data_IF_296649796000
#
_entry.id   IF_296649796000
#
_cell.length_a   1.000
_cell.length_b   1.000
_cell.length_c   1.000
_cell.angle_alpha   90.00
_cell.angle_beta   90.00
_cell.angle_gamma   90.00
#
_symmetry.space_group_name_H-M   'P 1'
#
loop_
_entity.id
_entity.type
_entity.pdbx_description
1 polymer ?
#
# COMPACT_ATOMS: atom_id res chain seq x y z
N UNK A 1 -3.31 -19.81 -3.98
CA UNK A 1 -2.10 -19.38 -4.20
C UNK A 1 -3.16 -17.98 -4.85
N UNK A 2 -2.12 -17.00 -4.48
CA UNK A 2 -2.88 -15.51 -4.98
C UNK A 2 -2.43 -15.25 -6.41
N UNK A 3 -1.83 -16.04 -6.96
CA UNK A 3 -2.14 -15.73 -8.66
C UNK A 3 -3.38 -16.58 -9.09
N UNK A 4 -3.81 -17.65 -8.50
CA UNK A 4 -5.01 -18.26 -8.89
C UNK A 4 -6.11 -17.25 -8.41
N UNK A 5 -6.14 -16.43 -7.57
CA UNK A 5 -7.35 -15.66 -6.77
C UNK A 5 -7.47 -14.34 -7.93
N UNK A 6 -6.18 -13.88 -8.46
CA UNK A 6 -6.19 -13.12 -9.16
C UNK A 6 -6.36 -13.49 -10.56
N UNK A 7 -6.36 -14.21 -11.43
CA UNK A 7 -6.86 -14.64 -12.04
C UNK A 7 -8.30 -15.21 -12.34
N UNK A 8 -8.47 -15.51 -11.33
CA UNK A 8 -10.37 -15.88 -11.07
C UNK A 8 -11.37 -14.61 -11.05
N UNK A 9 -10.31 -13.82 -10.02
CA UNK A 9 -11.46 -12.54 -9.54
C UNK A 9 -11.69 -11.23 -11.44
N UNK A 10 -10.98 -11.69 -12.17
CA UNK A 10 -11.19 -11.29 -13.15
C UNK A 10 -11.73 -11.84 -14.65
N UNK A 11 -12.04 -13.12 -14.27
CA UNK A 11 -12.62 -13.65 -15.47
C UNK A 11 -14.13 -14.37 -14.53
N UNK A 12 -13.88 -14.39 -13.67
CA UNK A 12 -15.09 -15.13 -12.82
C UNK A 12 -16.32 -14.33 -11.96
N UNK A 13 -17.05 -13.55 -12.45
CA UNK A 13 -17.86 -12.62 -11.92
C UNK A 13 -19.03 -13.37 -10.78
N UNK A 14 -18.51 -14.15 -10.14
CA UNK A 14 -19.86 -15.32 -9.20
C UNK A 14 -19.43 -15.46 -8.33
N UNK A 15 -17.69 -15.07 -8.13
CA UNK A 15 -17.46 -15.46 -6.03
C UNK A 15 -17.32 -13.90 -5.47
N UNK A 16 -18.16 -14.31 -4.70
CA UNK A 16 -18.62 -13.42 -3.47
C UNK A 16 -17.86 -13.67 -2.93
N UNK A 17 -16.41 -12.46 -2.46
CA UNK A 17 -15.82 -13.13 -1.43
C UNK A 17 -14.09 -13.25 -1.58
N UNK A 18 -13.88 -12.69 -2.46
CA UNK A 18 -12.15 -13.07 -3.02
C UNK A 18 -12.05 -11.71 -3.40
N UNK A 19 -10.79 -10.99 -2.96
CA UNK A 19 -10.84 -8.99 -3.21
C UNK A 19 -10.43 -9.18 -4.74
N UNK A 20 -11.41 -8.57 -5.30
CA UNK A 20 -11.79 -7.81 -7.03
C UNK A 20 -10.77 -6.88 -6.67
N UNK A 21 -9.40 -6.52 -7.83
CA UNK A 21 -8.75 -5.44 -8.46
C UNK A 21 -9.90 -3.92 -8.59
N UNK A 22 -11.08 -4.17 -8.88
CA UNK A 22 -11.96 -3.65 -8.79
C UNK A 22 -12.52 -2.48 -7.38
N UNK A 23 -11.45 -1.55 -7.30
CA UNK A 23 -11.31 -0.46 -5.60
C UNK A 23 -12.27 0.44 -6.42
N UNK A 24 -12.19 1.16 -7.79
CA UNK A 24 -12.48 2.29 -7.99
C UNK A 24 -13.41 2.14 -9.06
N UNK A 25 -14.82 3.11 -8.74
CA UNK A 25 -15.76 2.80 -9.08
C UNK A 25 -15.92 4.15 -9.99
N UNK A 26 -14.99 5.42 -9.39
CA UNK A 26 -15.02 6.50 -10.16
C UNK A 26 -13.60 6.53 -10.40
N UNK A 27 -13.51 7.72 -11.65
CA UNK A 27 -12.17 8.40 -11.68
C UNK A 27 -11.80 9.23 -10.52
N UNK A 28 -10.83 9.31 -9.66
CA UNK A 28 -10.56 10.32 -8.99
C UNK A 28 -10.21 12.37 -9.04
N UNK A 29 -9.83 12.05 -10.74
CA UNK A 29 -9.44 13.32 -11.22
C UNK A 29 -10.95 13.93 -11.72
N UNK A 30 -11.13 13.17 -12.56
CA UNK A 30 -12.29 13.63 -13.77
C UNK A 30 -14.00 13.30 -13.03
N UNK A 31 -14.27 12.30 -11.70
CA UNK A 31 -15.25 12.20 -11.96
C UNK A 31 -15.98 10.72 -12.96
N UNK A 32 -15.51 10.03 -13.77
CA UNK A 32 -16.32 9.35 -14.56
C UNK A 32 -16.38 8.08 -14.21
N UNK A 33 -17.34 6.97 -14.31
CA UNK A 33 -17.32 6.00 -14.16
C UNK A 33 -16.01 4.38 -14.21
N UNK A 34 -16.18 4.03 -13.83
CA UNK A 34 -15.41 2.84 -14.03
C UNK A 34 -15.59 1.85 -14.01
N UNK A 35 -15.74 0.74 -14.71
CA UNK A 35 -16.15 -0.40 -15.05
C UNK A 35 -15.39 -1.70 -15.10
N UNK A 36 -15.45 -2.31 -14.23
CA UNK A 36 -14.93 -3.40 -13.86
C UNK A 36 -14.03 -4.08 -15.29
N UNK A 37 -15.35 -4.60 -16.27
CA UNK A 37 -14.78 -5.17 -17.50
C UNK A 37 -14.26 -4.43 -19.10
N UNK A 38 -14.20 -3.34 -18.57
CA UNK A 38 -13.66 -2.12 -19.61
C UNK A 38 -12.61 -1.73 -18.86
N UNK A 39 -12.45 -1.45 -17.90
CA UNK A 39 -11.27 -0.13 -17.54
C UNK A 39 -10.46 -0.63 -17.03
N UNK A 40 -10.40 -1.95 -16.46
CA UNK A 40 -9.28 -2.82 -15.94
C UNK A 40 -8.71 -4.14 -16.59
N UNK A 41 -7.29 -3.74 -16.72
CA UNK A 41 -6.56 -4.52 -17.88
C UNK A 41 -5.67 -5.19 -16.95
N UNK A 42 -5.27 -6.45 -17.55
CA UNK A 42 -4.51 -7.44 -16.33
C UNK A 42 -3.20 -7.58 -17.78
N UNK A 43 -2.23 -7.22 -17.06
CA UNK A 43 -1.00 -7.47 -18.27
C UNK A 43 0.01 -8.96 -17.84
N UNK A 44 -0.18 -10.34 -18.06
CA UNK A 44 0.40 -11.07 -17.08
C UNK A 44 2.10 -11.35 -17.57
N UNK A 45 2.72 -11.64 -16.94
CA UNK A 45 4.15 -12.18 -17.42
C UNK A 45 4.46 -13.34 -17.65
N UNK A 46 5.33 -14.00 -18.59
CA UNK A 46 5.77 -14.97 -18.11
C UNK A 46 6.51 -15.80 -16.91
N UNK A 47 7.10 -14.64 -16.69
CA UNK A 47 8.02 -14.91 -15.00
C UNK A 47 7.49 -13.19 -14.41
N UNK A 48 7.41 -14.24 -12.87
CA UNK A 48 6.85 -13.26 -12.20
C UNK A 48 5.24 -12.60 -11.76
N UNK A 49 5.08 -11.87 -10.89
CA UNK A 49 3.64 -11.21 -11.04
C UNK A 49 2.87 -10.31 -12.26
N UNK A 50 2.32 -10.51 -12.54
CA UNK A 50 1.53 -9.74 -13.59
C UNK A 50 1.40 -8.25 -13.24
N UNK A 51 0.50 -7.28 -14.15
CA UNK A 51 0.40 -6.02 -13.80
C UNK A 51 -0.83 -5.69 -14.19
N UNK A 52 -1.60 -5.31 -12.83
CA UNK A 52 -3.01 -4.71 -13.42
C UNK A 52 -3.44 -2.85 -13.54
N UNK A 53 -4.03 -2.47 -14.01
CA UNK A 53 -4.27 -1.18 -14.75
C UNK A 53 -5.36 -1.06 -14.41
N UNK A 54 -5.69 0.09 -14.09
CA UNK A 54 -7.06 0.63 -13.78
C UNK A 54 -7.30 2.30 -14.22
N UNK A 55 -8.13 1.89 -15.41
CA UNK A 55 -7.79 3.46 -16.65
C UNK A 55 -9.56 4.01 -16.15
N UNK A 56 -9.20 5.39 -16.52
CA UNK A 56 -10.85 6.07 -16.44
C UNK A 56 -11.35 6.03 -17.54
N UNK A 57 -12.87 5.82 -17.01
CA UNK A 57 -13.93 5.59 -17.89
C UNK A 57 -14.31 6.48 -18.80
N UNK A 58 -13.94 7.66 -18.83
CA UNK A 58 -13.66 8.81 -19.43
C UNK A 58 -14.21 8.59 -21.04
N UNK A 59 -15.53 8.50 -21.74
CA UNK A 59 -15.74 8.64 -22.84
C UNK A 59 -15.24 9.09 -24.10
N UNK A 60 -14.97 10.70 -23.80
CA UNK A 60 -14.51 11.30 -24.73
C UNK A 60 -12.68 11.31 -24.80
N UNK A 61 -12.19 10.44 -23.94
CA UNK A 61 -10.86 10.05 -23.64
C UNK A 61 -9.77 11.31 -23.58
N UNK A 62 -10.38 12.00 -23.41
CA UNK A 62 -9.79 13.50 -22.46
C UNK A 62 -9.07 13.44 -21.05
N UNK A 63 -9.74 12.48 -20.38
CA UNK A 63 -9.12 12.80 -19.04
C UNK A 63 -7.63 11.83 -19.16
N UNK A 64 -6.40 12.34 -18.42
CA UNK A 64 -4.80 12.06 -18.44
C UNK A 64 -5.22 10.72 -18.16
N UNK A 65 -5.71 10.62 -17.54
CA UNK A 65 -5.93 8.35 -16.73
C UNK A 65 -6.64 7.97 -17.76
N UNK A 66 -7.08 7.95 -19.10
CA UNK A 66 -7.80 7.24 -19.84
C UNK A 66 -6.48 6.01 -20.59
N UNK A 67 -7.65 5.17 -21.15
CA UNK A 67 -6.67 4.64 -21.49
C UNK A 67 -5.67 4.86 -23.49
N UNK A 68 -6.50 5.72 -23.30
CA UNK A 68 -5.60 6.56 -24.48
C UNK A 68 -4.78 7.48 -24.32
N UNK A 69 -4.69 8.11 -23.19
CA UNK A 69 -3.81 8.94 -22.59
C UNK A 69 -2.40 8.30 -22.19
N UNK A 70 -2.88 7.36 -21.21
CA UNK A 70 -1.65 6.30 -20.35
C UNK A 70 -2.03 5.54 -20.43
N UNK A 71 -1.89 4.68 -21.76
CA UNK A 71 -2.20 3.04 -22.20
C UNK A 71 -1.17 2.05 -20.77
N UNK A 72 0.37 2.48 -20.62
CA UNK A 72 1.13 2.02 -19.96
C UNK A 72 0.72 2.03 -18.79
N UNK A 73 0.41 3.10 -17.85
CA UNK A 73 0.01 3.25 -16.59
C UNK A 73 -1.05 3.29 -15.70
N UNK A 74 -2.10 3.78 -16.74
CA UNK A 74 -3.46 4.46 -16.37
C UNK A 74 -3.39 5.22 -15.32
N UNK A 75 -4.71 4.83 -14.07
CA UNK A 75 -4.40 5.69 -12.38
C UNK A 75 -3.07 5.48 -11.96
N UNK A 76 -2.59 6.29 -11.10
CA UNK A 76 -1.58 5.40 -10.52
C UNK A 76 -2.37 5.12 -9.12
N UNK A 77 -2.93 3.91 -9.37
CA UNK A 77 -3.26 3.72 -8.56
C UNK A 77 -3.04 1.94 -8.33
N UNK A 78 -2.56 1.36 -7.12
CA UNK A 78 -1.99 -0.41 -6.71
C UNK A 78 -2.67 -0.63 -6.14
N UNK A 79 -3.63 -1.99 -6.41
CA UNK A 79 -5.16 -2.54 -5.56
C UNK A 79 -4.17 -3.94 -5.62
N UNK A 80 -3.74 -4.68 -5.52
CA UNK A 80 -3.09 -5.91 -5.85
C UNK A 80 -1.51 -5.87 -4.83
N UNK A 81 -2.18 -6.93 -3.70
CA UNK A 81 -0.83 -7.00 -2.73
C UNK A 81 0.75 -7.27 -3.10
N UNK A 82 0.96 -8.29 -4.41
CA UNK A 82 1.85 -8.45 -5.16
C UNK A 82 2.62 -7.32 -5.45
N UNK A 83 1.61 -6.45 -6.30
CA UNK A 83 2.74 -4.95 -7.21
C UNK A 83 2.41 -3.87 -5.94
N UNK A 84 1.36 -4.27 -4.58
CA UNK A 84 1.93 -2.58 -4.08
C UNK A 84 3.51 -3.03 -3.17
N UNK A 85 3.97 -4.35 -2.55
CA UNK A 85 5.34 -4.80 -2.26
C UNK A 85 6.04 -4.23 -3.36
N UNK A 86 6.08 -4.54 -5.14
CA UNK A 86 7.15 -4.58 -5.80
C UNK A 86 6.94 -2.85 -6.35
N UNK A 87 6.10 -2.28 -6.10
CA UNK A 87 5.70 -0.73 -6.55
C UNK A 87 6.18 0.21 -5.71
N UNK A 88 5.56 -0.41 -4.19
CA UNK A 88 6.05 0.92 -3.40
C UNK A 88 5.08 1.80 -3.61
N UNK A 89 3.75 1.89 -3.31
CA UNK A 89 3.24 3.10 -3.50
C UNK A 89 3.43 4.35 -2.15
N UNK A 90 3.58 5.87 -2.65
CA UNK A 90 4.22 6.69 -1.62
C UNK A 90 2.62 6.73 -0.46
N UNK A 91 1.59 6.11 -1.00
CA UNK A 91 0.75 6.05 0.24
C UNK A 91 -0.25 4.48 0.01
N UNK A 92 -0.22 4.09 0.80
CA UNK A 92 -0.88 2.52 1.67
C UNK A 92 -1.77 2.87 2.40
N UNK A 93 -3.23 2.49 1.89
CA UNK A 93 -4.06 2.31 2.91
C UNK A 93 -4.35 0.56 3.18
N UNK A 94 -4.29 0.15 4.01
CA UNK A 94 -4.54 -1.36 4.33
C UNK A 94 -5.46 -1.34 5.92
N UNK A 95 -6.01 -2.24 6.01
CA UNK A 95 -7.17 -2.83 6.75
C UNK A 95 -6.25 -3.68 8.12
N UNK A 96 -6.29 -3.13 9.10
CA UNK A 96 -5.53 -4.77 10.51
C UNK A 96 -5.15 -5.54 10.18
N UNK A 97 -5.83 -6.10 9.15
CA UNK A 97 -5.82 -8.44 9.08
C UNK A 97 -4.82 -8.08 7.82
N UNK A 98 -4.47 -6.50 7.29
CA UNK A 98 -3.09 -6.99 6.34
C UNK A 98 -1.81 -6.77 7.29
N UNK A 99 -2.17 -5.89 8.57
CA UNK A 99 -0.73 -6.12 9.03
C UNK A 99 -0.58 -7.34 9.60
N UNK A 100 -1.46 -7.80 10.66
CA UNK A 100 -1.70 -9.33 10.88
C UNK A 100 -1.36 -10.29 10.18
N UNK A 101 -1.31 -9.98 8.74
CA UNK A 101 -0.37 -11.40 7.90
C UNK A 101 1.32 -10.95 7.79
N UNK A 102 1.44 -9.48 7.54
CA UNK A 102 2.69 -9.35 7.69
C UNK A 102 4.07 -10.24 8.11
N UNK A 103 4.25 -10.37 9.38
CA UNK A 103 5.16 -11.20 9.77
C UNK A 103 4.95 -12.62 8.85
N UNK A 104 4.29 -13.14 7.95
CA UNK A 104 4.51 -14.40 7.39
C UNK A 104 4.33 -13.70 5.56
N UNK A 105 4.75 -12.77 5.53
CA UNK A 105 4.88 -12.13 4.42
C UNK A 105 6.40 -11.58 4.33
N UNK A 106 7.72 -12.29 3.71
CA UNK A 106 8.65 -12.00 3.56
C UNK A 106 9.26 -10.43 2.58
N UNK A 107 8.24 -10.10 1.72
CA UNK A 107 7.93 -9.43 0.62
C UNK A 107 7.71 -7.77 1.27
N UNK A 108 6.67 -8.16 2.35
CA UNK A 108 6.59 -6.52 3.22
C UNK A 108 7.66 -5.87 3.87
N UNK A 109 8.78 -6.53 4.01
CA UNK A 109 10.11 -5.55 4.47
C UNK A 109 10.07 -4.37 2.96
N UNK A 110 10.02 -5.05 1.65
CA UNK A 110 9.96 -3.67 1.01
C UNK A 110 9.00 -2.26 1.13
N UNK A 111 8.75 -3.13 1.67
CA UNK A 111 7.01 -1.76 2.33
C UNK A 111 8.21 -1.02 3.17
N UNK A 112 9.01 -1.00 3.95
CA UNK A 112 9.74 -0.42 4.84
C UNK A 112 11.37 0.16 4.61
N UNK A 113 11.26 -0.37 3.14
CA UNK A 113 12.47 0.23 2.32
C UNK A 113 14.21 -0.92 1.91
N UNK A 114 13.34 -1.99 2.55
CA UNK A 114 14.47 -3.09 2.62
C UNK A 114 14.65 -3.62 0.86
N UNK A 115 15.26 -2.92 0.22
CA UNK A 115 15.48 -3.35 -1.35
C UNK A 115 16.60 -3.79 -1.97
N UNK A 116 16.83 -4.62 -2.46
CA UNK A 116 18.75 -4.99 -3.53
C UNK A 116 18.21 -4.68 -4.63
N UNK A 117 17.41 -4.70 -5.93
CA UNK A 117 17.10 -4.16 -6.57
C UNK A 117 15.88 -3.87 -7.11
N UNK A 118 16.19 -3.22 -8.60
CA UNK A 118 15.02 -2.82 -9.38
C UNK A 118 14.72 -3.15 -10.66
N UNK A 119 13.82 -3.65 -11.18
CA UNK A 119 13.40 -3.78 -12.26
C UNK A 119 12.44 -3.47 -12.91
N UNK A 120 12.32 -2.67 -14.29
CA UNK A 120 11.37 -1.55 -14.55
C UNK A 120 10.22 -2.51 -15.11
N UNK A 121 10.44 -3.98 -15.03
CA UNK A 121 9.32 -4.88 -15.41
C UNK A 121 8.28 -5.03 -14.40
N UNK A 122 9.01 -5.54 -13.21
CA UNK A 122 8.57 -6.33 -11.72
C UNK A 122 8.47 -5.34 -10.95
N UNK A 123 9.55 -3.81 -10.65
CA UNK A 123 9.83 -3.37 -9.48
C UNK A 123 10.86 -3.98 -8.99
N UNK A 124 10.17 -3.24 -7.51
CA UNK A 124 11.63 -3.35 -6.35
C UNK A 124 11.49 -4.72 -6.32
N UNK A 125 13.04 -5.35 -5.32
CA UNK A 125 13.38 -6.79 -5.04
C UNK A 125 13.81 -6.59 -4.21
N UNK A 126 13.27 -7.40 -3.27
CA UNK A 126 14.40 -7.81 -1.97
C UNK A 126 15.15 -9.00 -1.96
N UNK A 127 16.23 -9.55 -1.15
CA UNK A 127 16.88 -10.56 -1.38
C UNK A 127 16.48 -11.54 -1.13
N UNK A 128 14.96 -11.70 -0.64
CA UNK A 128 14.56 -13.18 -0.45
C UNK A 128 13.29 -13.49 -2.05
N UNK A 129 13.64 -12.43 -2.79
CA UNK A 129 12.83 -12.71 -4.24
C UNK A 129 13.87 -13.45 -5.42
N UNK A 130 13.59 -14.54 -5.15
CA UNK A 130 14.34 -15.48 -6.52
C UNK A 130 13.71 -14.98 -7.96
N UNK A 131 13.80 -13.40 -8.20
CA UNK A 131 13.56 -13.41 -10.05
C UNK A 131 14.84 -13.46 -10.90
N UNK A 132 14.72 -13.37 -11.73
CA UNK A 132 16.08 -13.89 -12.78
C UNK A 132 16.35 -12.19 -12.65
N UNK A 133 17.77 -12.27 -12.84
CA UNK A 133 18.16 -10.40 -13.13
C UNK A 133 18.40 -9.59 -14.58
N UNK A 134 17.73 -11.00 -15.80
CA UNK A 134 17.21 -10.52 -17.22
C UNK A 134 16.21 -10.90 -18.04
N UNK A 135 15.34 -10.32 -18.38
CA UNK A 135 13.75 -10.78 -18.81
C UNK A 135 13.91 -10.41 -20.45
N UNK A 136 14.31 -11.26 -20.98
CA UNK A 136 13.90 -11.36 -22.49
C UNK A 136 13.16 -10.39 -22.93
N UNK A 137 12.94 -10.09 -24.20
CA UNK A 137 12.08 -8.99 -24.84
C UNK A 137 10.54 -10.08 -24.54
N UNK A 138 9.37 -9.92 -24.95
CA UNK A 138 8.29 -10.98 -25.05
C UNK A 138 7.43 -10.77 -26.65
N UNK A 139 6.48 -11.68 -27.21
CA UNK A 139 5.60 -11.87 -28.08
C UNK A 139 4.87 -11.08 -28.04
N UNK A 140 4.59 -10.40 -26.91
CA UNK A 140 3.25 -9.90 -26.26
C UNK A 140 3.78 -7.87 -26.36
N UNK A 141 5.08 -7.72 -27.09
CA UNK A 141 5.01 -6.10 -26.79
C UNK A 141 5.93 -5.77 -25.88
N UNK A 142 6.62 -6.44 -24.89
CA UNK A 142 7.29 -6.49 -23.56
C UNK A 142 8.44 -5.91 -24.07
N UNK A 143 9.22 -4.85 -23.80
CA UNK A 143 10.37 -4.82 -23.91
C UNK A 143 11.50 -5.73 -22.93
N UNK A 144 12.54 -5.62 -23.23
CA UNK A 144 13.56 -6.80 -22.77
C UNK A 144 13.74 -5.59 -21.31
N UNK A 145 13.76 -6.14 -20.38
CA UNK A 145 14.12 -5.57 -18.70
C UNK A 145 15.47 -5.75 -17.74
N UNK A 146 16.04 -5.64 -17.47
CA UNK A 146 17.49 -5.73 -16.81
C UNK A 146 16.74 -5.10 -15.22
N UNK A 147 17.43 -6.15 -14.18
CA UNK A 147 17.18 -5.80 -12.65
C UNK A 147 18.64 -5.04 -12.26
N UNK A 148 18.43 -3.85 -11.89
CA UNK A 148 19.38 -2.90 -11.23
C UNK A 148 19.81 -2.80 -10.10
N UNK A 149 21.06 -3.16 -9.95
CA UNK A 149 21.41 -2.91 -8.15
C UNK A 149 20.22 -1.64 -7.38
N UNK A 150 19.90 -1.95 -6.13
CA UNK A 150 19.46 -0.74 -5.24
C UNK A 150 19.58 -0.27 -4.32
N UNK A 151 20.01 0.64 -3.16
CA UNK A 151 20.28 0.63 -2.60
C UNK A 151 19.27 0.54 -1.85
N UNK A 152 19.14 0.58 -0.28
CA UNK A 152 17.94 0.39 0.50
C UNK A 152 17.31 1.92 0.58
N UNK A 153 15.77 1.32 0.12
CA UNK A 153 14.89 3.13 0.14
C UNK A 153 14.77 3.74 1.81
N UNK A 154 13.89 4.59 1.49
CA UNK A 154 13.50 5.49 3.05
C UNK A 154 12.24 4.57 3.49
N UNK A 155 12.44 4.46 4.99
CA UNK A 155 10.81 3.83 5.21
C UNK A 155 10.33 4.62 5.19
N UNK A 156 8.66 4.32 5.56
CA UNK A 156 7.62 5.47 5.98
C UNK A 156 7.56 6.32 6.60
N UNK A 157 7.63 7.51 6.78
CA UNK A 157 7.61 8.59 7.44
C UNK A 157 6.62 9.03 8.28
N UNK A 158 5.75 8.51 8.18
CA UNK A 158 3.97 8.82 8.65
C UNK A 158 3.41 7.04 8.57
N UNK A 159 2.66 7.17 9.75
CA UNK A 159 1.85 6.13 10.25
C UNK A 159 0.38 7.35 10.58
N UNK A 160 -0.59 6.54 9.94
CA UNK A 160 -1.95 7.04 10.45
C UNK A 160 -2.23 5.88 10.81
N UNK A 161 -3.22 5.74 11.91
CA UNK A 161 -4.39 4.58 12.36
C UNK A 161 -5.74 5.22 12.69
N UNK A 162 -6.53 4.53 12.06
CA UNK A 162 -7.88 5.23 12.31
C UNK A 162 -8.19 3.97 12.94
N UNK A 163 -9.37 4.41 13.95
CA UNK A 163 -10.49 3.56 14.86
C UNK A 163 -9.33 3.16 15.97
N UNK A 164 -8.75 3.92 16.47
CA UNK A 164 -7.62 3.19 18.09
C UNK A 164 -8.23 2.56 18.95
N UNK A 165 -9.00 2.81 19.25
CA UNK A 165 -10.27 2.39 20.65
C UNK A 165 -10.79 0.67 19.86
N UNK A 166 -10.36 0.38 18.43
CA UNK A 166 -10.60 -0.96 17.76
C UNK A 166 -9.39 -2.05 18.77
N UNK A 167 -8.72 -1.45 19.38
CA UNK A 167 -7.18 -1.99 19.35
C UNK A 167 -7.24 -2.50 21.52
N UNK A 168 -8.42 -1.72 22.28
CA UNK A 168 -7.94 -2.18 23.28
C UNK A 168 -9.00 -3.58 23.44
N UNK A 169 -8.19 -4.56 24.36
CA UNK A 169 -8.85 -5.57 24.31
C UNK A 169 -7.64 -6.63 24.16
N UNK A 170 -8.40 -8.30 24.28
CA UNK A 170 -7.58 -9.35 24.00
C UNK A 170 -6.28 -9.20 22.45
N UNK A 171 -6.82 -8.08 22.35
CA UNK A 171 -6.15 -7.51 20.71
C UNK A 171 -4.60 -7.35 21.24
N UNK A 172 -4.95 -5.77 22.26
CA UNK A 172 -4.08 -4.84 22.46
C UNK A 172 -2.45 -5.41 22.55
N UNK A 173 -2.05 -6.86 23.02
CA UNK A 173 -1.08 -7.00 23.42
C UNK A 173 -0.15 -7.33 22.17
N UNK A 174 -0.90 -8.23 21.29
CA UNK A 174 -0.53 -8.55 19.71
C UNK A 174 -0.31 -7.00 19.08
N UNK A 175 -1.34 -6.29 19.03
CA UNK A 175 -0.60 -4.79 18.48
C UNK A 175 0.45 -4.38 18.82
N UNK A 176 0.25 -4.00 19.95
CA UNK A 176 1.56 -3.66 20.57
C UNK A 176 3.44 -4.15 20.06
N UNK A 177 2.93 -5.80 20.20
CA UNK A 177 4.36 -6.23 19.26
C UNK A 177 4.24 -5.66 17.83
N UNK A 178 3.25 -5.41 17.06
CA UNK A 178 3.10 -4.93 15.86
C UNK A 178 3.99 -3.53 15.88
N UNK A 179 3.23 -2.63 16.82
CA UNK A 179 3.50 -1.38 16.94
C UNK A 179 4.91 -1.07 16.99
N UNK A 180 5.70 -1.65 17.86
CA UNK A 180 7.12 -1.88 18.31
C UNK A 180 7.49 -2.26 17.34
N UNK A 181 6.94 -3.45 16.57
CA UNK A 181 7.75 -3.54 15.10
C UNK A 181 8.18 -2.54 14.26
N UNK A 182 6.92 -2.12 13.57
CA UNK A 182 6.73 -1.31 13.15
C UNK A 182 7.23 0.32 13.01
N UNK A 183 7.43 0.71 14.59
CA UNK A 183 8.22 1.64 14.41
C UNK A 183 9.59 1.47 14.30
N UNK A 184 10.23 0.61 14.60
CA UNK A 184 11.69 -0.18 14.30
C UNK A 184 11.87 -0.35 13.11
N UNK A 185 11.37 -0.46 12.29
CA UNK A 185 11.28 -0.63 11.18
C UNK A 185 11.13 0.65 9.87
N UNK A 186 10.03 1.67 10.51
CA UNK A 186 10.61 2.81 9.78
C UNK A 186 11.49 3.74 10.48
N UNK A 187 12.10 3.11 11.57
CA UNK A 187 13.15 4.58 12.19
C UNK A 187 14.76 3.77 10.90
N UNK A 188 15.38 5.01 10.97
CA UNK A 188 16.27 5.55 10.15
C UNK A 188 16.73 6.01 10.35
N UNK A 189 18.42 6.41 9.58
CA UNK A 189 19.44 7.07 10.41
C UNK A 189 19.66 8.64 9.24
N UNK A 190 19.28 10.12 9.89
CA UNK A 190 19.84 11.15 8.99
C UNK A 190 20.82 11.53 9.94
N UNK A 191 21.67 11.82 9.12
CA UNK A 191 23.02 12.65 10.05
C UNK A 191 23.14 12.34 11.47
N UNK A 192 23.58 10.64 11.10
CA UNK A 192 24.15 10.13 12.22
C UNK A 192 23.09 10.55 14.10
N UNK A 193 21.91 10.46 13.77
CA UNK A 193 20.04 11.01 14.45
C UNK A 193 19.62 10.24 13.91
N UNK A 194 18.87 8.90 14.99
CA UNK A 194 17.70 8.23 14.31
C UNK A 194 16.51 9.14 14.65
N UNK A 195 15.82 9.02 13.14
CA UNK A 195 14.50 9.20 12.77
C UNK A 195 13.39 8.35 12.96
N UNK A 196 12.29 8.43 13.78
CA UNK A 196 11.02 7.55 13.94
C UNK A 196 10.27 8.46 12.78
N UNK A 197 9.30 7.83 12.67
CA UNK A 197 7.94 7.83 11.79
C UNK A 197 7.03 9.14 13.09
N UNK A 198 6.08 10.03 12.26
CA UNK A 198 5.60 9.98 12.70
C UNK A 198 4.26 9.55 13.05
N UNK A 199 3.39 9.40 14.29
CA UNK A 199 2.28 8.68 14.29
C UNK A 199 0.82 9.44 14.54
N UNK A 200 -0.48 9.28 13.26
CA UNK A 200 -1.37 10.29 14.22
C UNK A 200 -2.55 9.49 13.49
N UNK A 201 -3.03 9.10 15.06
CA UNK A 201 -4.17 8.32 15.74
C UNK A 201 -5.57 9.15 15.42
N UNK A 202 -6.78 8.34 14.82
CA UNK A 202 -7.91 8.81 15.13
C UNK A 202 -8.32 8.06 16.03
N UNK A 203 -9.51 8.14 16.94
CA UNK A 203 -10.35 7.31 17.73
C UNK A 203 -11.57 8.28 18.68
N UNK A 204 -12.31 6.83 18.53
CA UNK A 204 -13.62 8.05 19.22
C UNK A 204 -13.48 7.78 21.14
N UNK A 205 -14.04 8.48 21.77
CA UNK A 205 -13.85 8.68 23.33
C UNK A 205 -12.83 7.89 23.98
N UNK A 206 -11.89 8.42 24.06
CA UNK A 206 -11.13 7.18 25.62
C UNK A 206 -11.16 7.56 26.61
N UNK A 207 -11.59 6.97 27.62
CA UNK A 207 -10.95 7.30 28.79
C UNK A 207 -9.74 6.88 28.87
N UNK A 208 -8.96 7.64 29.82
CA UNK A 208 -7.42 7.47 29.55
C UNK A 208 -6.63 7.45 28.59
N UNK A 209 -6.84 8.28 27.59
CA UNK A 209 -6.46 8.31 25.95
C UNK A 209 -4.75 8.21 25.68
N UNK A 210 -4.16 9.28 26.82
CA UNK A 210 -2.72 9.71 27.42
C UNK A 210 -2.11 7.97 27.62
N UNK A 211 -2.22 7.43 28.48
CA UNK A 211 -2.03 6.53 29.23
C UNK A 211 -2.33 4.88 28.21
N UNK A 212 -2.96 4.98 27.40
CA UNK A 212 -3.41 4.00 26.72
C UNK A 212 -2.29 4.36 25.60
N UNK A 213 -2.13 5.41 24.58
CA UNK A 213 -1.14 5.57 23.76
C UNK A 213 -0.11 5.71 24.18
N UNK A 214 -0.08 6.09 25.27
CA UNK A 214 1.90 5.89 25.87
C UNK A 214 2.54 4.53 26.11
N UNK A 215 1.16 3.42 26.58
CA UNK A 215 1.71 1.96 26.58
C UNK A 215 1.25 1.05 25.55
N UNK A 216 0.80 1.70 24.26
CA UNK A 216 0.93 1.35 22.77
C UNK A 216 1.86 1.30 22.16
N UNK A 217 2.44 2.85 21.88
CA UNK A 217 3.65 3.50 21.17
C UNK A 217 4.77 3.92 21.80
N UNK A 218 4.65 3.69 23.35
CA UNK A 218 6.17 4.28 24.03
C UNK A 218 6.72 5.44 23.97
N UNK A 219 5.25 6.41 23.41
CA UNK A 219 5.34 8.37 23.30
C UNK A 219 4.39 9.21 23.66
N UNK A 220 5.19 10.66 24.14
CA UNK A 220 4.39 10.91 24.52
C UNK A 220 3.11 11.54 23.13
N UNK A 221 2.18 11.52 23.62
CA UNK A 221 1.00 12.21 23.04
C UNK A 221 0.42 13.43 22.89
N UNK A 222 0.17 14.04 22.20
CA UNK A 222 -0.33 15.83 22.10
C UNK A 222 -1.85 15.35 21.16
N UNK A 223 -3.12 15.92 22.20
CA UNK A 223 -4.59 15.77 21.49
C UNK A 223 -4.66 17.24 20.40
N UNK A 224 -5.26 16.53 19.50
CA UNK A 224 -5.86 17.55 18.26
C UNK A 224 -6.81 17.58 18.26
N UNK A 225 -8.52 18.26 18.16
CA UNK A 225 -8.13 19.57 18.31
C UNK A 225 -8.00 19.51 20.14
N UNK A 226 -7.02 20.73 20.54
CA UNK A 226 -6.93 21.09 22.12
C UNK A 226 -7.97 21.36 22.74
N UNK A 227 -8.64 21.10 24.07
CA UNK A 227 -9.71 21.17 24.47
C UNK A 227 -9.84 22.63 24.13
N UNK A 228 -10.84 23.27 23.77
CA UNK A 228 -11.19 24.89 24.00
C UNK A 228 -11.20 25.25 24.99
N UNK A 229 -11.00 27.01 25.40
CA UNK A 229 -10.89 27.22 26.45
C UNK A 229 -12.20 28.05 26.30
N UNK A 230 -13.12 28.11 25.27
CA UNK A 230 -14.13 28.76 24.96
C UNK A 230 -14.79 28.32 23.34
N UNK A 231 -16.68 28.18 23.55
CA UNK A 231 -17.61 27.22 23.02
C UNK A 231 -17.58 27.91 21.58
N UNK A 232 -17.21 29.46 21.86
CA UNK A 232 -17.41 30.33 20.32
C UNK A 232 -16.47 29.83 18.97
N UNK A 233 -15.50 29.27 19.19
CA UNK A 233 -14.36 29.24 18.15
C UNK A 233 -14.07 27.67 18.44
N UNK A 234 -14.50 26.59 17.67
CA UNK A 234 -14.32 25.21 17.72
C UNK A 234 -14.52 24.59 16.25
N UNK A 235 -13.30 25.45 15.06
CA UNK A 235 -13.34 24.79 13.81
C UNK A 235 -14.08 25.41 12.60
#
# INVERSE_FOLDING_TARGET
>A
SIRRQRQMCIRDRSYAGLGSPYQLTTCPWCGSQIEAGRHLDTKPYKQGPGRTFTYCGDQTGQCIFSKRQAPDEGLPVVVVDEEIYRRLPTMLIATVDKFAQMPWKGEVQMLFGTVNGYCTRHGFRSPEIEDASMHPATNTGMPAAKTLDQSPLRPPDLVIQDELHLISGPLGTLVGLYETAIDKLCTWEVNGKKVRPKVIASTATIKNAAAQVHALFLRKVSVFPPNGLDVSDNF
#
